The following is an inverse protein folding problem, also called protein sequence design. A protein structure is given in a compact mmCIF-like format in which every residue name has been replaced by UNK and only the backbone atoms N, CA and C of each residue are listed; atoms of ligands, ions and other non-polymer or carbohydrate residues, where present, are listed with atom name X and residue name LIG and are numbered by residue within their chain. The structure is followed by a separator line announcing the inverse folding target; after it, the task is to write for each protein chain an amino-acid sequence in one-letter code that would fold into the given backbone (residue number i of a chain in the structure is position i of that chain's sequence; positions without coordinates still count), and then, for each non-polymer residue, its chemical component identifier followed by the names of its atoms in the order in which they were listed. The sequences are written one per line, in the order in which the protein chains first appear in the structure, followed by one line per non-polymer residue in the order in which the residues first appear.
data_IF_691219301059
#
_entry.id   IF_691219301059
#
_cell.length_a   1.000
_cell.length_b   1.000
_cell.length_c   1.000
_cell.angle_alpha   90.00
_cell.angle_beta   90.00
_cell.angle_gamma   90.00
#
_symmetry.space_group_name_H-M   'P 1'
#
loop_
_entity.id
_entity.type
_entity.pdbx_description
1 polymer ?
#
# COMPACT_ATOMS: atom_id res chain seq x y z
N UNK A 1 -19.74 -28.33 9.61
CA UNK A 1 -18.17 -28.61 10.46
C UNK A 1 -17.78 -29.47 9.47
N UNK A 2 -17.89 -31.03 9.74
CA UNK A 2 -16.66 -31.97 9.18
C UNK A 2 -17.25 -31.91 7.87
N UNK A 3 -18.04 -31.61 7.00
CA UNK A 3 -17.64 -31.57 5.56
C UNK A 3 -16.72 -30.47 5.00
N UNK A 4 -16.91 -29.21 5.95
CA UNK A 4 -15.89 -28.41 5.35
C UNK A 4 -14.59 -28.55 5.65
N UNK A 5 -14.17 -29.57 6.43
CA UNK A 5 -12.73 -29.71 6.85
C UNK A 5 -12.77 -30.89 5.96
N UNK A 6 -13.19 -32.00 5.52
CA UNK A 6 -12.99 -33.34 4.84
C UNK A 6 -12.44 -32.18 2.90
N UNK A 7 -13.79 -31.03 2.75
CA UNK A 7 -13.31 -29.81 1.36
C UNK A 7 -11.93 -29.51 1.09
N UNK A 8 -11.35 -29.55 2.37
CA UNK A 8 -10.24 -28.88 2.74
C UNK A 8 -9.08 -29.86 2.29
N UNK A 9 -9.30 -30.69 3.27
CA UNK A 9 -8.21 -31.75 2.96
C UNK A 9 -8.37 -32.75 1.42
N UNK A 10 -9.51 -32.51 1.16
CA UNK A 10 -9.75 -33.67 0.10
C UNK A 10 -9.09 -32.96 -1.51
N UNK A 11 -9.22 -31.66 -1.22
CA UNK A 11 -8.04 -30.93 -2.11
C UNK A 11 -6.85 -30.67 -2.63
N UNK A 12 -6.14 -31.38 -0.84
CA UNK A 12 -4.40 -31.71 -0.45
C UNK A 12 -4.34 -32.97 -1.64
N UNK A 13 -5.35 -33.80 -2.53
CA UNK A 13 -4.79 -35.09 -2.65
C UNK A 13 -5.07 -35.56 -4.20
N UNK A 14 -5.89 -34.53 -5.38
CA UNK A 14 -5.67 -34.72 -6.43
C UNK A 14 -5.02 -34.32 -6.67
N UNK A 15 -4.33 -35.19 -7.58
CA UNK A 15 -3.29 -35.50 -8.66
C UNK A 15 -3.94 -34.99 -10.15
N UNK A 16 -2.89 -34.34 -10.87
CA UNK A 16 -2.79 -34.24 -11.97
C UNK A 16 -3.59 -33.98 -12.96
N UNK A 17 -4.00 -33.37 -13.54
CA UNK A 17 -4.27 -32.87 -15.24
C UNK A 17 -3.79 -31.61 -15.12
N UNK A 18 -2.38 -31.39 -16.13
CA UNK A 18 -1.77 -30.18 -16.47
C UNK A 18 -2.59 -29.32 -17.74
N UNK A 19 -3.66 -28.31 -16.98
CA UNK A 19 -3.83 -26.98 -18.03
C UNK A 19 -2.59 -26.46 -17.32
N UNK A 20 -1.54 -26.07 -18.25
CA UNK A 20 -0.74 -24.83 -17.69
C UNK A 20 -2.12 -23.37 -17.90
N UNK A 21 -2.51 -22.84 -15.87
CA UNK A 21 -2.54 -21.99 -15.96
C UNK A 21 -1.31 -21.26 -16.15
N UNK A 22 -1.64 -20.07 -17.09
CA UNK A 22 -0.53 -19.20 -17.57
C UNK A 22 -0.54 -17.94 -16.43
N UNK A 23 -1.77 -17.73 -15.51
CA UNK A 23 -2.38 -16.53 -15.02
C UNK A 23 -1.51 -15.78 -13.82
N UNK A 24 -0.68 -16.21 -13.05
CA UNK A 24 0.35 -15.77 -12.20
C UNK A 24 1.21 -16.06 -12.22
N UNK A 25 2.18 -16.22 -13.37
CA UNK A 25 4.20 -16.54 -13.28
C UNK A 25 3.77 -14.97 -14.32
N UNK A 26 4.11 -14.15 -13.91
CA UNK A 26 5.19 -12.76 -14.04
C UNK A 26 6.33 -12.99 -14.23
N UNK A 27 7.34 -12.51 -15.08
CA UNK A 27 8.71 -12.64 -15.05
C UNK A 27 9.23 -12.15 -14.13
N UNK A 28 10.32 -12.16 -13.46
CA UNK A 28 11.25 -11.69 -12.58
C UNK A 28 11.02 -9.89 -12.59
N UNK A 29 10.52 -9.51 -11.42
CA UNK A 29 10.93 -8.20 -11.19
C UNK A 29 12.31 -8.23 -11.26
N UNK A 30 13.15 -7.18 -12.12
CA UNK A 30 14.28 -6.99 -11.88
C UNK A 30 14.36 -5.72 -11.76
N UNK A 31 13.97 -5.07 -12.09
CA UNK A 31 13.91 -3.04 -12.29
C UNK A 31 12.95 -2.70 -12.52
N UNK A 32 11.80 -1.69 -11.47
CA UNK A 32 11.11 -0.83 -12.04
C UNK A 32 11.47 0.39 -12.83
N UNK A 33 12.35 0.66 -12.81
CA UNK A 33 13.34 1.32 -13.90
C UNK A 33 13.35 0.91 -15.03
N UNK A 34 13.57 -0.42 -15.36
CA UNK A 34 13.79 -0.77 -16.29
C UNK A 34 12.93 -1.51 -16.58
N UNK A 35 11.93 -1.80 -16.01
CA UNK A 35 10.69 -2.46 -16.92
C UNK A 35 9.42 -1.64 -17.18
N UNK A 36 9.40 -0.41 -16.36
CA UNK A 36 8.30 0.49 -16.32
C UNK A 36 8.89 1.82 -17.26
N UNK A 37 9.54 2.12 -17.33
CA UNK A 37 9.85 4.08 -16.21
C UNK A 37 10.98 3.76 -17.81
N UNK A 38 11.96 3.48 -17.62
CA UNK A 38 12.85 3.69 -18.77
C UNK A 38 11.52 3.54 -20.46
N UNK A 39 11.08 2.55 -20.76
CA UNK A 39 10.53 2.09 -21.90
C UNK A 39 9.25 2.91 -22.13
N UNK A 40 9.05 3.88 -20.82
CA UNK A 40 7.71 4.98 -21.33
C UNK A 40 8.59 6.20 -21.46
N UNK A 41 10.01 6.48 -21.21
CA UNK A 41 10.83 7.53 -21.73
C UNK A 41 10.81 8.56 -20.89
N UNK A 42 10.82 7.98 -19.59
CA UNK A 42 11.72 9.07 -18.86
C UNK A 42 12.68 8.51 -17.86
N UNK A 43 13.11 9.27 -17.13
CA UNK A 43 14.62 8.85 -16.71
C UNK A 43 14.15 8.13 -15.13
N UNK A 44 15.15 7.58 -14.57
CA UNK A 44 14.76 6.94 -13.83
C UNK A 44 15.95 6.18 -12.87
N UNK A 45 16.54 6.63 -11.48
CA UNK A 45 17.47 5.99 -11.13
C UNK A 45 17.30 5.12 -9.56
N UNK A 46 17.48 3.94 -9.59
CA UNK A 46 17.39 3.45 -8.43
C UNK A 46 18.48 3.49 -7.24
N UNK A 47 17.58 3.83 -6.11
CA UNK A 47 18.28 4.00 -5.04
C UNK A 47 17.81 2.53 -4.16
N UNK A 48 18.66 2.76 -2.89
CA UNK A 48 19.10 1.37 -1.99
C UNK A 48 19.04 2.39 -0.31
N UNK A 49 18.33 2.09 0.61
CA UNK A 49 18.20 2.67 2.14
C UNK A 49 18.04 1.12 2.92
N UNK A 50 19.23 1.44 4.07
CA UNK A 50 18.74 0.74 5.33
C UNK A 50 18.19 1.06 6.41
N UNK A 51 17.07 0.40 6.86
CA UNK A 51 16.09 0.37 8.18
C UNK A 51 17.22 0.21 9.09
N UNK A 52 17.01 0.78 10.12
CA UNK A 52 17.82 0.55 11.55
C UNK A 52 17.26 -0.93 12.08
N UNK A 53 16.42 -1.45 12.07
CA UNK A 53 16.06 -2.88 11.73
C UNK A 53 16.96 -3.86 10.72
N UNK A 54 17.19 -3.34 9.81
CA UNK A 54 18.43 -4.15 9.03
C UNK A 54 17.83 -4.35 7.49
N UNK A 55 16.47 -4.07 7.13
CA UNK A 55 15.88 -4.13 5.86
C UNK A 55 16.78 -3.01 5.10
N UNK A 56 16.67 -3.73 3.79
CA UNK A 56 17.33 -2.83 2.67
C UNK A 56 16.17 -2.66 1.51
N UNK A 57 15.59 -1.54 1.20
CA UNK A 57 14.95 -1.21 0.78
C UNK A 57 14.98 -0.54 0.00
N UNK A 58 14.11 -0.80 -1.69
CA UNK A 58 14.09 -0.06 -2.97
C UNK A 58 13.93 1.45 -3.53
N UNK A 59 14.33 2.58 -3.66
CA UNK A 59 13.67 3.61 -3.68
C UNK A 59 14.15 3.79 -5.36
N UNK A 60 12.88 4.22 -6.02
CA UNK A 60 12.96 4.56 -7.38
C UNK A 60 12.83 6.07 -7.58
N UNK A 61 13.63 7.00 -8.38
CA UNK A 61 13.72 8.32 -8.64
C UNK A 61 13.46 8.41 -9.95
N UNK A 62 12.10 8.68 -10.18
CA UNK A 62 11.83 9.67 -11.56
C UNK A 62 11.87 11.06 -11.80
N UNK A 63 12.10 11.18 -13.63
CA UNK A 63 12.29 12.48 -13.39
C UNK A 63 11.72 12.87 -15.21
N UNK A 64 10.60 13.77 -15.40
CA UNK A 64 10.28 13.73 -16.90
C UNK A 64 10.91 14.50 -17.50
N UNK A 65 11.18 13.18 -19.61
CA UNK A 65 12.21 13.47 -20.09
C UNK A 65 12.31 15.16 -20.87
N UNK A 66 11.64 15.74 -20.10
CA UNK A 66 11.40 17.71 -21.32
C UNK A 66 12.13 18.30 -21.04
N UNK A 67 13.28 18.52 -21.89
CA UNK A 67 14.19 19.16 -21.67
C UNK A 67 14.29 20.56 -21.22
N UNK A 68 12.96 20.85 -20.88
CA UNK A 68 13.04 22.25 -20.36
C UNK A 68 12.54 22.74 -19.02
N UNK A 69 13.02 21.68 -18.48
CA UNK A 69 12.85 21.36 -16.84
C UNK A 69 14.60 21.75 -16.37
N UNK A 70 15.27 22.67 -16.54
CA UNK A 70 16.42 23.21 -16.03
C UNK A 70 16.73 22.18 -15.14
N UNK A 71 18.33 21.44 -14.98
CA UNK A 71 18.54 20.92 -14.02
C UNK A 71 18.45 20.54 -12.54
N UNK A 72 17.46 21.50 -12.13
CA UNK A 72 17.04 21.26 -10.40
C UNK A 72 15.84 20.38 -10.77
N UNK A 73 16.32 19.65 -9.68
CA UNK A 73 14.64 18.60 -9.41
C UNK A 73 13.59 19.58 -8.77
N UNK A 74 12.69 19.80 -9.18
CA UNK A 74 11.12 19.98 -8.84
C UNK A 74 11.13 19.74 -7.24
N UNK A 75 9.70 19.72 -6.25
CA UNK A 75 10.02 19.70 -5.23
C UNK A 75 9.74 18.16 -4.63
N UNK A 76 9.85 17.46 -4.03
CA UNK A 76 10.44 15.88 -3.70
C UNK A 76 8.94 15.70 -3.31
N UNK A 77 8.37 14.25 -3.74
CA UNK A 77 7.11 13.84 -3.84
C UNK A 77 7.34 11.86 -3.49
N UNK A 78 6.99 11.58 -2.15
CA UNK A 78 7.57 10.21 -2.04
C UNK A 78 5.71 9.53 -2.09
N UNK A 79 5.92 8.59 -3.31
CA UNK A 79 4.42 7.46 -3.31
C UNK A 79 4.90 6.35 -2.83
N UNK A 80 3.52 5.91 -1.49
CA UNK A 80 3.52 5.33 -1.00
C UNK A 80 2.33 3.81 -0.87
N UNK A 81 3.06 2.96 -1.79
CA UNK A 81 1.96 1.87 -1.94
C UNK A 81 1.10 1.10 -1.28
N UNK A 82 -0.27 0.53 -1.85
CA UNK A 82 -1.23 -0.30 -0.24
C UNK A 82 -0.34 -1.33 -0.31
N UNK A 83 -0.93 -2.37 0.28
CA UNK A 83 -1.10 -4.10 0.84
C UNK A 83 -1.01 -5.14 -0.40
N UNK A 84 -0.28 -5.45 -0.60
CA UNK A 84 0.24 -6.60 -1.69
C UNK A 84 0.39 -6.11 -3.04
N UNK A 85 0.69 -4.46 -2.77
CA UNK A 85 1.23 -3.62 -3.51
C UNK A 85 2.92 -3.58 -3.83
N UNK A 86 3.59 -2.33 -4.77
CA UNK A 86 4.80 -2.11 -4.59
C UNK A 86 4.63 -1.21 -5.56
N UNK A 87 5.60 -0.40 -5.69
CA UNK A 87 6.16 0.79 -6.37
C UNK A 87 5.31 1.07 -7.82
N UNK A 88 5.53 0.01 -8.48
CA UNK A 88 5.00 -0.45 -10.00
C UNK A 88 3.57 0.25 -10.18
N UNK A 89 2.56 -0.23 -8.99
CA UNK A 89 1.32 0.37 -9.19
C UNK A 89 1.26 1.64 -9.90
N UNK A 90 1.93 2.87 -10.00
CA UNK A 90 2.26 4.27 -9.87
C UNK A 90 2.60 4.17 -11.14
N UNK A 91 3.04 3.04 -12.28
CA UNK A 91 2.98 3.00 -13.23
C UNK A 91 2.47 2.40 -14.29
N UNK A 92 1.70 1.48 -13.72
CA UNK A 92 0.45 0.65 -14.45
C UNK A 92 0.14 0.60 -15.55
N UNK A 93 -0.39 1.85 -16.30
CA UNK A 93 -0.89 2.67 -16.82
C UNK A 93 0.00 3.57 -18.14
N UNK A 94 -0.94 4.18 -18.59
CA UNK A 94 -0.41 4.79 -20.12
C UNK A 94 0.40 6.05 -18.97
N UNK A 95 1.86 6.46 -19.35
CA UNK A 95 1.95 7.58 -19.22
C UNK A 95 1.30 9.32 -18.98
N UNK A 96 -0.10 9.11 -19.31
CA UNK A 96 -1.27 10.36 -19.10
C UNK A 96 -2.04 9.89 -18.25
N UNK A 97 -2.04 8.32 -17.86
CA UNK A 97 -2.99 7.97 -16.42
C UNK A 97 -2.09 7.74 -15.33
N UNK A 98 -1.12 7.13 -15.48
CA UNK A 98 -0.75 6.43 -13.87
C UNK A 98 0.40 7.66 -13.60
N UNK A 99 -0.16 7.59 -12.40
CA UNK A 99 -0.11 8.78 -11.07
C UNK A 99 1.74 9.53 -10.96
N UNK A 100 2.62 8.50 -11.31
CA UNK A 100 3.80 8.91 -11.36
C UNK A 100 4.80 9.54 -12.47
N UNK A 101 3.82 8.99 -13.67
CA UNK A 101 4.17 9.75 -14.65
C UNK A 101 3.52 11.44 -14.85
N UNK A 102 2.46 11.61 -14.31
CA UNK A 102 1.66 12.71 -14.51
C UNK A 102 2.46 13.66 -13.31
N UNK A 103 2.87 13.43 -12.16
CA UNK A 103 3.47 14.16 -11.35
C UNK A 103 4.91 14.53 -12.07
N UNK A 104 5.79 13.71 -12.47
CA UNK A 104 6.74 13.97 -13.22
C UNK A 104 6.54 15.00 -13.99
N UNK A 105 5.23 14.75 -15.15
CA UNK A 105 5.18 15.63 -16.07
C UNK A 105 4.81 17.25 -15.67
N UNK A 106 4.07 17.07 -14.27
CA UNK A 106 3.89 18.31 -13.30
C UNK A 106 5.24 18.79 -12.60
N UNK A 107 6.21 18.80 -12.93
CA UNK A 107 7.32 19.15 -12.44
C UNK A 107 8.11 18.87 -11.32
N UNK A 108 7.36 17.59 -10.76
CA UNK A 108 7.67 16.92 -9.42
C UNK A 108 9.22 15.97 -9.03
N UNK A 109 9.79 15.85 -8.25
CA UNK A 109 10.98 15.23 -8.11
C UNK A 109 10.35 14.31 -7.50
N UNK A 110 9.75 13.22 -8.04
CA UNK A 110 8.86 11.73 -8.01
C UNK A 110 10.32 10.65 -7.43
N UNK A 111 9.57 10.69 -6.14
CA UNK A 111 9.99 9.09 -4.97
C UNK A 111 9.40 8.12 -5.05
N UNK A 112 9.38 6.55 -5.46
CA UNK A 112 8.40 5.82 -5.28
C UNK A 112 9.48 4.81 -4.54
N UNK A 113 8.16 4.93 -3.20
CA UNK A 113 8.53 3.50 -2.16
C UNK A 113 8.24 2.05 -2.23
N UNK A 114 9.34 1.34 -1.96
CA UNK A 114 9.03 -0.37 -1.76
C UNK A 114 9.45 -0.82 -0.66
N UNK A 115 8.29 -0.80 -0.02
CA UNK A 115 8.36 -1.50 1.75
C UNK A 115 8.87 -2.68 1.16
N UNK A 116 9.56 -3.20 2.49
CA UNK A 116 9.98 -4.59 3.03
C UNK A 116 9.00 -5.83 2.63
N UNK A 117 10.08 -7.07 1.88
CA UNK A 117 8.66 -8.16 1.72
C UNK A 117 8.38 -7.93 0.08
N UNK A 118 8.17 -6.67 -0.65
CA UNK A 118 8.05 -6.53 -2.16
C UNK A 118 8.84 -7.24 -2.75
N UNK A 119 8.92 -7.66 -3.85
CA UNK A 119 10.20 -8.03 -5.01
C UNK A 119 10.60 -7.43 -5.47
N UNK A 120 10.94 -6.27 -5.19
CA UNK A 120 11.75 -4.82 -5.17
C UNK A 120 13.06 -4.32 -3.45
N UNK A 121 12.03 -5.08 -2.73
CA UNK A 121 12.74 -4.91 -1.21
C UNK A 121 13.42 -6.32 -0.33
N UNK A 122 14.04 -7.57 -1.22
CA UNK A 122 13.61 -8.80 -0.18
C UNK A 122 15.12 -8.43 0.39
N UNK A 123 15.83 -7.33 0.69
CA UNK A 123 17.14 -7.39 1.43
C UNK A 123 17.05 -6.91 2.44
N UNK A 124 18.08 -7.78 3.47
CA UNK A 124 18.09 -7.65 4.55
C UNK A 124 19.41 -8.04 5.30
N UNK A 125 20.24 -7.36 6.08
CA UNK A 125 21.20 -7.07 6.84
C UNK A 125 21.89 -9.08 7.01
N UNK A 126 21.19 -9.60 7.72
CA UNK A 126 21.89 -10.79 8.14
C UNK A 126 20.31 -12.09 7.63
N UNK A 127 19.36 -11.68 7.30
CA UNK A 127 18.28 -12.58 7.28
C UNK A 127 17.88 -12.54 5.76
N UNK A 128 17.47 -13.32 4.90
CA UNK A 128 17.11 -14.10 4.08
C UNK A 128 15.18 -14.29 3.88
N UNK A 129 14.80 -13.84 2.86
CA UNK A 129 13.54 -13.72 2.61
C UNK A 129 12.83 -15.27 2.69
N UNK A 130 13.59 -16.52 2.88
CA UNK A 130 13.38 -17.65 3.05
C UNK A 130 13.33 -18.21 4.97
N UNK A 131 13.75 -17.29 5.26
CA UNK A 131 13.90 -17.25 6.35
C UNK A 131 12.45 -16.54 7.30
N UNK A 132 11.92 -17.18 7.80
CA UNK A 132 10.17 -16.65 8.82
C UNK A 132 10.72 -15.17 9.81
N UNK A 133 11.82 -15.35 10.52
CA UNK A 133 11.75 -13.98 11.01
C UNK A 133 12.29 -12.87 10.21
N UNK A 134 12.21 -12.87 9.03
CA UNK A 134 12.59 -12.24 7.68
C UNK A 134 11.16 -11.47 7.46
N UNK A 135 9.67 -12.10 8.01
CA UNK A 135 8.50 -11.86 7.99
C UNK A 135 7.68 -11.02 8.70
N UNK A 136 9.02 -11.44 10.39
CA UNK A 136 8.02 -10.90 11.52
C UNK A 136 8.13 -9.26 11.74
N UNK A 137 7.15 -8.91 10.96
CA UNK A 137 6.52 -7.76 10.77
C UNK A 137 5.23 -7.24 10.44
N UNK A 138 4.67 -5.74 10.94
CA UNK A 138 3.34 -5.42 10.29
C UNK A 138 3.49 -4.10 10.13
N UNK A 139 2.32 -3.62 9.58
CA UNK A 139 2.49 -2.14 9.31
C UNK A 139 3.01 -1.22 9.96
N UNK A 140 2.92 -1.60 11.27
CA UNK A 140 3.37 -0.66 12.67
C UNK A 140 5.23 -0.44 12.17
N UNK A 141 5.38 -1.42 11.77
CA UNK A 141 7.19 -1.67 11.25
C UNK A 141 7.02 -1.12 10.30
N UNK A 142 6.44 -0.93 9.40
CA UNK A 142 6.39 -0.52 8.20
C UNK A 142 6.37 1.01 8.36
N UNK A 143 5.56 1.53 8.62
CA UNK A 143 5.14 2.98 9.43
C UNK A 143 6.54 3.44 9.98
N UNK A 144 7.38 2.74 11.04
CA UNK A 144 7.94 3.42 12.16
C UNK A 144 9.36 3.48 11.49
N UNK A 145 9.51 2.15 10.55
CA UNK A 145 11.18 2.09 10.59
C UNK A 145 10.76 2.48 8.58
N UNK A 146 10.37 1.67 7.76
CA UNK A 146 10.04 1.89 6.07
C UNK A 146 10.04 2.72 5.64
N UNK A 147 8.18 3.66 5.87
CA UNK A 147 8.01 5.17 5.41
C UNK A 147 9.64 6.42 6.25
N UNK A 148 9.40 6.11 7.19
CA UNK A 148 10.43 6.94 8.24
C UNK A 148 11.76 6.80 7.73
N UNK A 149 12.53 5.98 7.40
CA UNK A 149 13.53 6.37 6.69
C UNK A 149 13.98 6.46 5.30
N UNK A 150 12.70 5.91 4.59
CA UNK A 150 12.49 6.50 3.24
C UNK A 150 12.05 8.64 3.20
N UNK A 151 11.57 9.18 3.74
CA UNK A 151 11.06 10.30 3.93
C UNK A 151 11.98 10.77 4.83
N UNK A 152 13.18 10.18 5.65
CA UNK A 152 14.61 10.93 6.12
C UNK A 152 15.50 11.15 4.93
N UNK A 153 15.33 9.73 4.37
CA UNK A 153 16.53 9.58 3.31
C UNK A 153 16.29 10.84 1.77
N UNK A 154 14.84 10.99 1.59
CA UNK A 154 14.84 11.77 0.57
C UNK A 154 15.11 13.51 0.81
N UNK A 155 14.14 14.06 2.44
CA UNK A 155 14.24 15.17 2.99
C UNK A 155 15.96 15.25 2.77
N UNK A 156 16.65 14.16 3.25
CA UNK A 156 18.78 14.32 3.03
C UNK A 156 18.83 14.84 1.60
N UNK A 157 18.50 14.27 0.86
CA UNK A 157 19.05 14.04 -0.79
C UNK A 157 18.60 15.24 -1.41
N UNK A 158 17.44 16.06 -1.08
CA UNK A 158 16.60 16.86 -2.13
C UNK A 158 16.85 18.41 -0.89
N UNK A 159 17.26 18.41 0.21
CA UNK A 159 17.51 19.64 1.27
C UNK A 159 16.54 20.16 0.88
N UNK A 160 15.34 19.46 1.58
CA UNK A 160 13.98 20.28 1.22
C UNK A 160 12.79 19.38 1.73
N UNK A 161 11.78 20.19 2.75
CA UNK A 161 10.63 19.32 3.15
C UNK A 161 9.59 18.54 2.32
N UNK A 162 9.21 17.10 2.27
CA UNK A 162 8.84 16.46 1.37
C UNK A 162 7.36 16.61 1.00
N UNK A 163 6.44 16.15 -0.05
CA UNK A 163 5.37 16.16 -0.43
C UNK A 163 4.96 14.29 -0.01
N UNK A 164 4.24 13.85 0.51
CA UNK A 164 3.64 12.58 0.90
C UNK A 164 2.24 12.21 0.02
N UNK A 165 2.76 11.28 -0.59
CA UNK A 165 1.51 10.40 -1.44
C UNK A 165 0.77 8.84 -0.61
N UNK A 166 0.18 8.56 -0.06
CA UNK A 166 -0.21 7.25 0.64
C UNK A 166 -1.56 6.73 -0.32
N UNK A 167 -1.75 5.57 -0.45
CA UNK A 167 -2.73 4.89 -1.09
C UNK A 167 -3.02 3.87 0.17
N UNK A 168 -4.22 3.28 0.31
CA UNK A 168 -4.60 2.33 0.96
C UNK A 168 -3.89 1.80 2.49
N UNK A 169 -3.11 0.86 2.59
CA UNK A 169 -2.24 0.52 4.06
C UNK A 169 -1.25 2.14 4.09
N UNK A 170 -0.31 2.26 2.77
CA UNK A 170 0.18 3.41 2.66
C UNK A 170 -0.30 4.82 3.46
N UNK A 171 -1.74 4.50 3.44
CA UNK A 171 -2.18 5.67 4.35
C UNK A 171 -1.99 5.21 5.81
N UNK A 172 -2.25 4.48 6.52
CA UNK A 172 -2.13 3.62 7.78
C UNK A 172 -1.00 3.91 8.00
N UNK A 173 -0.17 3.71 7.17
CA UNK A 173 1.64 3.96 7.60
C UNK A 173 1.75 5.15 7.71
N UNK A 174 0.95 6.53 6.80
CA UNK A 174 1.27 7.78 6.84
C UNK A 174 0.69 8.38 7.92
N UNK A 175 -0.47 8.24 8.36
CA UNK A 175 -0.97 8.48 9.35
C UNK A 175 0.02 8.00 11.19
N UNK A 176 0.56 6.95 10.98
CA UNK A 176 1.30 6.41 11.93
C UNK A 176 2.26 7.38 12.18
N UNK A 177 3.47 7.01 11.05
CA UNK A 177 4.32 8.04 11.43
C UNK A 177 4.25 9.37 10.84
N UNK A 178 3.24 10.09 10.87
CA UNK A 178 3.31 11.28 10.95
C UNK A 178 2.39 11.87 12.64
N UNK A 179 2.35 11.12 13.21
CA UNK A 179 2.26 11.25 15.17
C UNK A 179 3.43 11.38 15.32
N UNK A 180 4.87 11.29 14.77
CA UNK A 180 5.86 11.20 14.85
C UNK A 180 6.62 12.63 14.92
N UNK A 181 7.02 13.39 15.50
CA UNK A 181 7.37 14.66 15.68
C UNK A 181 8.37 14.77 14.29
N UNK A 182 9.65 13.55 14.75
CA UNK A 182 10.34 13.84 13.94
C UNK A 182 10.32 13.26 12.30
N UNK A 183 8.92 12.77 11.93
CA UNK A 183 8.69 12.50 10.62
C UNK A 183 8.02 13.65 10.01
N UNK A 184 6.74 13.80 11.11
CA UNK A 184 6.28 15.05 10.48
C UNK A 184 6.71 16.01 10.25
N UNK A 185 7.77 16.79 10.92
CA UNK A 185 8.66 18.00 10.16
C UNK A 185 9.02 17.65 9.52
N UNK A 186 9.70 16.66 8.38
CA UNK A 186 9.91 16.50 6.93
C UNK A 186 9.42 16.68 6.09
N UNK A 187 7.55 16.32 6.79
CA UNK A 187 6.96 16.51 5.21
C UNK A 187 6.09 17.78 5.17
N UNK A 188 5.72 18.76 4.25
CA UNK A 188 5.04 19.90 3.61
C UNK A 188 3.95 19.64 3.93
N UNK A 189 3.24 18.70 3.25
CA UNK A 189 1.98 18.41 3.10
C UNK A 189 1.87 16.86 2.97
N UNK A 190 0.58 16.47 3.14
CA UNK A 190 -0.17 14.97 2.87
C UNK A 190 -0.75 14.57 1.83
N UNK A 191 -0.97 13.82 1.07
CA UNK A 191 -2.01 13.68 0.12
C UNK A 191 -2.51 11.97 0.52
N UNK A 192 -3.91 11.77 0.71
CA UNK A 192 -4.02 10.33 0.95
C UNK A 192 -5.15 10.10 0.39
N UNK A 193 -5.09 8.71 -0.03
CA UNK A 193 -5.88 8.31 -1.01
C UNK A 193 -6.18 7.12 -0.29
N UNK A 194 -7.81 6.51 -0.54
CA UNK A 194 -8.60 5.33 0.23
C UNK A 194 -7.91 5.60 1.68
N UNK A 195 -7.95 6.78 2.46
CA UNK A 195 -7.60 6.99 4.17
C UNK A 195 -7.75 6.00 5.16
N UNK A 196 -7.14 5.07 5.74
CA UNK A 196 -7.34 4.16 7.07
C UNK A 196 -6.60 4.58 8.10
N UNK A 197 -7.29 4.80 9.16
CA UNK A 197 -7.23 4.36 10.56
C UNK A 197 -7.81 3.80 11.41
N UNK A 198 -8.94 3.97 10.65
CA UNK A 198 -9.93 2.53 11.16
C UNK A 198 -10.81 1.71 10.06
N UNK A 199 -10.46 0.35 10.32
CA UNK A 199 -11.54 -0.49 9.86
C UNK A 199 -12.86 -1.23 10.37
N UNK A 200 -13.54 -0.60 11.04
CA UNK A 200 -14.91 -1.05 12.12
C UNK A 200 -15.48 -1.05 10.89
N UNK A 201 -15.72 -0.57 9.59
CA UNK A 201 -17.18 -0.84 8.72
C UNK A 201 -16.44 -1.49 8.04
N UNK A 202 -15.30 -2.29 7.43
CA UNK A 202 -15.00 -2.90 6.79
C UNK A 202 -16.49 -3.42 6.03
N UNK A 203 -16.88 -3.37 5.11
CA UNK A 203 -18.02 -4.08 4.27
C UNK A 203 -17.54 -4.72 3.03
N UNK A 204 -16.22 -5.43 2.98
CA UNK A 204 -15.86 -6.33 1.63
C UNK A 204 -16.41 -7.64 2.33
N UNK A 205 -17.33 -8.62 1.23
CA UNK A 205 -18.05 -9.66 2.09
C UNK A 205 -16.54 -10.84 2.06
N UNK A 206 -15.56 -10.74 1.35
CA UNK A 206 -14.75 -11.81 1.47
C UNK A 206 -13.89 -11.85 2.65
N UNK A 207 -13.40 -10.53 2.68
CA UNK A 207 -12.44 -9.98 3.82
C UNK A 207 -13.29 -10.35 5.20
N UNK A 208 -14.66 -9.30 5.30
CA UNK A 208 -15.68 -10.44 6.48
C UNK A 208 -15.34 -11.49 6.83
N UNK A 209 -15.72 -12.21 5.55
CA UNK A 209 -15.90 -13.96 6.02
C UNK A 209 -14.34 -14.18 6.70
N UNK A 210 -13.06 -14.06 6.28
CA UNK A 210 -12.09 -14.14 6.24
C UNK A 210 -11.58 -14.00 7.66
N UNK A 211 -12.42 -12.83 7.93
CA UNK A 211 -11.60 -12.25 9.69
C UNK A 211 -12.73 -12.72 10.37
N UNK A 212 -13.90 -13.48 10.41
CA UNK A 212 -14.57 -14.09 11.05
C UNK A 212 -14.35 -15.41 11.78
N UNK A 213 -14.11 -15.78 10.03
CA UNK A 213 -13.40 -17.56 9.86
C UNK A 213 -11.94 -17.64 11.10
N UNK A 214 -10.90 -16.58 11.53
CA UNK A 214 -9.66 -16.34 11.75
C UNK A 214 -9.13 -17.09 11.30
N UNK A 215 -8.79 -16.81 9.91
CA UNK A 215 -8.38 -17.21 8.75
C UNK A 215 -6.36 -16.61 9.28
N UNK A 216 -6.01 -15.82 9.65
CA UNK A 216 -4.84 -15.25 9.87
C UNK A 216 -4.46 -16.39 11.26
N UNK A 217 -5.25 -16.75 11.76
CA UNK A 217 -5.09 -17.63 13.25
C UNK A 217 -4.53 -18.87 12.17
N UNK A 218 -5.40 -19.32 11.46
CA UNK A 218 -5.42 -20.72 10.45
C UNK A 218 -4.37 -20.72 10.00
N UNK A 219 -3.60 -19.69 8.98
CA UNK A 219 -2.37 -19.59 8.69
C UNK A 219 -1.30 -19.80 9.56
N UNK A 220 -1.07 -18.79 10.23
CA UNK A 220 -0.05 -18.84 11.17
C UNK A 220 0.16 -20.20 11.65
N UNK A 221 -1.05 -21.17 12.42
CA UNK A 221 -1.08 -22.21 12.90
C UNK A 221 -0.26 -23.34 12.17
N UNK A 222 -0.32 -23.52 10.61
CA UNK A 222 0.23 -23.69 9.37
C UNK A 222 1.54 -23.59 9.23
N UNK A 223 2.41 -22.38 10.13
CA UNK A 223 3.79 -21.91 9.98
C UNK A 223 3.85 -21.46 8.99
N UNK A 224 2.94 -20.72 8.33
CA UNK A 224 3.09 -20.09 6.90
C UNK A 224 3.33 -18.70 7.42
N UNK A 225 4.32 -17.81 7.40
CA UNK A 225 4.94 -16.38 7.95
C UNK A 225 5.04 -15.20 6.30
N UNK A 226 4.77 -15.91 5.55
CA UNK A 226 4.44 -14.73 4.27
C UNK A 226 3.16 -15.31 3.11
N UNK A 227 2.48 -14.41 2.49
CA UNK A 227 1.45 -14.39 1.59
C UNK A 227 1.99 -14.22 0.64
N UNK A 228 2.07 -15.31 -0.74
CA UNK A 228 2.81 -14.77 -2.02
C UNK A 228 2.02 -15.21 -2.88
N UNK A 229 1.16 -14.75 -3.19
CA UNK A 229 -0.18 -15.10 -4.44
C UNK A 229 0.33 -15.71 -5.81
N UNK A 230 1.92 -15.50 -5.30
CA UNK A 230 2.71 -16.37 -7.03
C UNK A 230 3.63 -17.35 -6.59
N UNK A 231 3.05 -17.94 -5.62
CA UNK A 231 3.67 -19.79 -4.69
C UNK A 231 2.24 -19.80 -5.62
N UNK A 232 3.11 -21.76 -5.88
CA UNK A 232 1.91 -22.99 -6.57
C UNK A 232 0.55 -22.99 -5.88
N UNK A 233 1.06 -22.87 -4.16
CA UNK A 233 -0.10 -23.04 -3.67
C UNK A 233 -1.26 -22.32 -3.64
N UNK A 234 -0.99 -21.16 -3.33
CA UNK A 234 -1.32 -19.96 -3.43
C UNK A 234 -2.63 -19.54 -4.90
N UNK A 235 -1.48 -19.77 -5.63
CA UNK A 235 -2.02 -20.08 -7.60
C UNK A 235 -3.10 -20.93 -7.87
N UNK A 236 -2.79 -22.08 -6.99
CA UNK A 236 -3.53 -23.27 -7.41
C UNK A 236 -5.09 -22.96 -6.65
N UNK A 237 -4.88 -22.36 -5.58
CA UNK A 237 -5.79 -22.27 -4.55
C UNK A 237 -7.00 -20.50 -5.13
N UNK A 238 -6.24 -20.12 -5.64
CA UNK A 238 -6.67 -18.89 -6.61
C UNK A 238 -7.63 -19.41 -7.40
N UNK A 239 -6.81 -19.97 -8.51
CA UNK A 239 -7.78 -20.42 -9.93
C UNK A 239 -8.83 -21.54 -9.46
N UNK A 240 -8.61 -22.45 -8.14
CA UNK A 240 -9.86 -23.12 -8.20
C UNK A 240 -10.93 -22.36 -7.28
N UNK A 241 -11.13 -20.94 -6.90
CA UNK A 241 -12.16 -20.19 -6.60
C UNK A 241 -12.69 -19.82 -7.84
N UNK A 242 -11.83 -19.14 -8.57
CA UNK A 242 -12.29 -18.60 -9.84
C UNK A 242 -12.72 -19.50 -10.62
N UNK A 243 -12.24 -21.05 -10.93
CA UNK A 243 -12.64 -21.73 -11.96
C UNK A 243 -14.32 -22.32 -11.55
N UNK A 244 -14.60 -21.55 -10.24
CA UNK A 244 -15.15 -22.71 -10.01
C UNK A 244 -16.80 -21.70 -9.92
N UNK A 245 -16.98 -20.61 -10.39
CA UNK A 245 -18.35 -19.98 -10.69
C UNK A 245 -17.93 -18.43 -10.50
N UNK A 246 -16.56 -18.02 -10.12
CA UNK A 246 -16.72 -16.47 -10.13
C UNK A 246 -15.94 -15.95 -10.80
N UNK A 247 -16.50 -14.68 -11.80
CA UNK A 247 -14.90 -14.19 -12.89
C UNK A 247 -14.01 -13.40 -11.80
N UNK A 248 -12.94 -13.51 -12.29
CA UNK A 248 -12.11 -12.84 -11.16
C UNK A 248 -11.79 -10.86 -11.28
N UNK A 249 -12.79 -10.86 -12.29
CA UNK A 249 -13.06 -9.23 -11.65
C UNK A 249 -14.33 -9.02 -10.58
N UNK A 250 -15.27 -9.91 -10.70
CA UNK A 250 -15.89 -10.33 -9.31
C UNK A 250 -15.45 -10.38 -8.74
N UNK A 251 -14.16 -11.54 -8.23
CA UNK A 251 -13.52 -11.43 -7.43
C UNK A 251 -12.78 -10.25 -6.51
N UNK A 252 -12.01 -9.91 -7.60
CA UNK A 252 -11.29 -8.45 -6.93
C UNK A 252 -12.23 -7.17 -6.07
N UNK A 253 -13.51 -6.88 -6.55
CA UNK A 253 -14.76 -6.27 -6.71
C UNK A 253 -15.41 -6.82 -5.23
N UNK A 254 -15.38 -7.86 -5.01
CA UNK A 254 -15.29 -8.54 -3.46
C UNK A 254 -15.04 -7.99 -2.47
N UNK A 255 -13.54 -7.84 -2.83
CA UNK A 255 -12.60 -6.89 -1.68
C UNK A 255 -12.46 -5.50 -1.94
N UNK A 256 -12.44 -5.27 -2.89
CA UNK A 256 -12.09 -3.60 -3.44
C UNK A 256 -13.35 -3.02 -3.38
N UNK A 257 -14.16 -3.51 -3.15
CA UNK A 257 -15.37 -2.90 -3.91
C UNK A 257 -15.77 -2.47 -5.12
N UNK A 258 -16.68 -2.06 -5.92
CA UNK A 258 -17.28 -1.66 -7.46
C UNK A 258 -16.33 -0.92 -7.83
N UNK A 259 -15.29 -1.15 -8.72
CA UNK A 259 -14.17 -0.07 -9.22
C UNK A 259 -15.01 0.71 -10.80
N UNK A 260 -15.02 1.33 -11.25
CA UNK A 260 -15.96 2.10 -11.75
C UNK A 260 -15.13 2.16 -13.24
N UNK A 261 -13.64 2.51 -12.89
CA UNK A 261 -13.24 2.99 -14.18
C UNK A 261 -11.87 2.56 -14.50
N UNK A 262 -11.71 1.42 -13.96
CA UNK A 262 -10.12 1.22 -14.45
C UNK A 262 -10.46 0.20 -15.62
N UNK A 263 -9.29 -0.16 -16.30
CA UNK A 263 -9.61 -0.99 -17.90
C UNK A 263 -8.96 -2.04 -17.83
N UNK A 264 -10.68 -3.17 -17.61
CA UNK A 264 -10.34 -4.61 -17.28
C UNK A 264 -9.71 -5.13 -18.04
N UNK A 265 -9.64 -4.59 -19.32
CA UNK A 265 -8.71 -5.52 -20.73
C UNK A 265 -7.14 -5.40 -20.16
N UNK A 266 -7.20 -5.09 -19.40
CA UNK A 266 -5.55 -4.88 -19.14
C UNK A 266 -5.18 -5.69 -17.52
N UNK A 267 -6.18 -6.18 -17.33
CA UNK A 267 -6.17 -6.95 -15.81
C UNK A 267 -4.96 -7.99 -16.01
N UNK A 268 -4.66 -8.63 -17.19
CA UNK A 268 -3.63 -9.91 -17.66
C UNK A 268 -2.63 -9.36 -17.46
N UNK A 269 -2.32 -8.10 -17.56
CA UNK A 269 -0.91 -7.14 -17.30
C UNK A 269 -0.66 -6.63 -15.92
N UNK A 270 -1.83 -5.93 -15.45
CA UNK A 270 -1.40 -5.78 -13.62
C UNK A 270 -1.52 -6.92 -13.15
N UNK A 271 -1.84 -8.27 -13.57
CA UNK A 271 -1.41 -9.60 -12.46
C UNK A 271 -0.03 -9.83 -12.99
N UNK A 272 0.67 -9.49 -14.30
CA UNK A 272 2.01 -9.72 -14.78
C UNK A 272 2.92 -9.01 -13.07
N UNK A 273 2.87 -7.79 -12.62
CA UNK A 273 3.26 -6.93 -11.81
C UNK A 273 2.60 -7.28 -9.93
N UNK A 274 1.37 -7.23 -10.11
CA UNK A 274 0.54 -7.18 -9.16
C UNK A 274 -0.07 -8.71 -8.66
N UNK A 275 -0.30 -9.24 -7.78
CA UNK A 275 0.24 -9.02 -6.44
C UNK A 275 1.41 -9.17 -5.61
N UNK A 276 2.16 -7.98 -5.08
CA UNK A 276 3.18 -8.28 -4.38
C UNK A 276 3.36 -9.29 -2.91
N UNK A 277 4.25 -10.12 -2.57
CA UNK A 277 4.11 -10.49 -1.49
C UNK A 277 3.58 -9.77 -0.22
N UNK A 278 3.52 -10.17 1.24
CA UNK A 278 3.33 -9.47 2.32
C UNK A 278 3.45 -10.35 3.70
N UNK A 279 3.82 -9.98 4.94
CA UNK A 279 3.72 -10.58 5.88
C UNK A 279 2.67 -11.51 6.68
N UNK A 280 2.72 -12.32 6.87
CA UNK A 280 0.96 -12.70 7.70
C UNK A 280 1.17 -12.01 9.01
N UNK A 281 1.42 -11.81 9.49
CA UNK A 281 1.30 -10.64 10.74
C UNK A 281 0.53 -9.43 10.34
N UNK A 282 1.57 -8.80 9.37
CA UNK A 282 0.90 -7.67 8.21
C UNK A 282 -0.85 -7.99 8.37
N UNK A 283 -1.02 -8.66 7.69
CA UNK A 283 -2.67 -9.28 7.51
C UNK A 283 -3.32 -9.35 9.02
N UNK A 284 -2.56 -9.48 9.79
CA UNK A 284 -3.07 -10.71 10.88
C UNK A 284 -3.56 -9.28 11.77
N UNK A 285 -2.41 -7.86 11.49
CA UNK A 285 -2.84 -6.59 12.39
C UNK A 285 -3.32 -5.89 11.80
N UNK A 286 -4.07 -5.73 10.56
CA UNK A 286 -5.54 -5.38 10.04
C UNK A 286 -6.46 -6.52 10.32
N UNK A 287 -6.45 -7.82 10.71
CA UNK A 287 -7.39 -8.36 10.96
C UNK A 287 -7.86 -8.24 12.82
N UNK A 288 -6.58 -7.63 13.35
CA UNK A 288 -6.59 -7.40 14.52
C UNK A 288 -7.94 -6.09 14.56
N UNK A 289 -7.25 -5.05 13.51
CA UNK A 289 -7.89 -3.49 13.72
C UNK A 289 -9.43 -3.63 13.08
N UNK A 290 -9.76 -4.61 12.10
CA UNK A 290 -11.22 -4.78 11.78
C UNK A 290 -12.08 -5.40 13.34
N UNK A 291 -11.53 -6.31 14.19
CA UNK A 291 -12.16 -6.77 15.02
C UNK A 291 -12.26 -5.90 16.11
N UNK A 292 -11.57 -4.93 16.46
CA UNK A 292 -11.34 -4.26 17.89
C UNK A 292 -11.28 -3.01 17.64
N UNK A 293 -11.67 -2.05 16.55
CA UNK A 293 -12.01 -1.02 15.86
C UNK A 293 -10.93 -0.05 16.65
N UNK A 294 -9.73 -0.10 16.50
CA UNK A 294 -8.67 0.93 16.94
C UNK A 294 -7.57 0.94 16.14
N UNK A 295 -7.26 2.01 16.14
CA UNK A 295 -5.71 2.25 15.27
C UNK A 295 -4.55 2.16 16.26
N UNK A 296 -4.18 0.90 16.75
CA UNK A 296 -3.09 1.19 17.84
C UNK A 296 -2.24 0.12 17.08
N UNK A 297 -0.55 -0.52 17.95
CA UNK A 297 0.16 -0.64 18.02
C UNK A 297 -0.53 -2.92 17.82
N UNK A 298 0.33 -3.43 17.39
CA UNK A 298 0.23 -4.63 17.05
C UNK A 298 -0.41 -5.55 18.72
N UNK A 299 -1.13 -6.17 18.46
CA UNK A 299 -1.68 -6.88 19.95
C UNK A 299 -1.05 -8.16 20.24
N UNK A 300 0.16 -8.41 20.43
CA UNK A 300 1.29 -10.04 21.12
C UNK A 300 -0.06 -10.44 21.73
N UNK A 301 -1.31 -10.00 22.96
CA UNK A 301 -1.83 -10.51 24.28
C UNK A 301 -1.12 -10.22 25.10
N UNK A 302 -1.94 -10.51 25.83
CA UNK A 302 -1.51 -9.82 27.52
C UNK A 302 -0.25 -9.53 27.97
N UNK A 303 0.39 -11.27 27.90
CA UNK A 303 1.63 -10.93 28.79
C UNK A 303 2.78 -10.67 28.27
N UNK A 304 2.68 -10.78 26.45
CA UNK A 304 3.93 -10.68 25.32
C UNK A 304 3.32 -8.88 25.23
N UNK A 305 2.18 -8.06 25.30
CA UNK A 305 1.74 -6.27 25.38
C UNK A 305 2.73 -6.43 26.65
N UNK A 306 2.65 -6.83 28.08
CA UNK A 306 3.30 -6.18 29.04
C UNK A 306 4.83 -6.41 28.93
N UNK A 307 5.40 -7.39 28.34
CA UNK A 307 6.79 -7.52 27.94
C UNK A 307 7.48 -6.42 26.60
N UNK A 308 6.45 -6.15 25.82
CA UNK A 308 6.40 -5.28 24.74
C UNK A 308 6.65 -3.94 24.87
N UNK A 309 5.39 -3.40 25.99
CA UNK A 309 4.83 -1.62 25.59
C UNK A 309 4.86 -1.80 27.06
N UNK A 310 4.92 -2.58 28.06
CA UNK A 310 4.94 -2.64 29.66
C UNK A 310 2.94 -1.99 29.90
N UNK A 311 2.31 -2.25 29.06
CA UNK A 311 0.84 -2.26 29.07
C UNK A 311 0.48 -3.72 28.42
N UNK A 312 -0.91 -4.00 29.13
CA UNK A 312 -1.42 -4.68 28.75
C UNK A 312 -2.41 -5.27 27.79
N UNK A 313 -2.56 -3.94 27.13
CA UNK A 313 -3.09 -3.36 25.78
C UNK A 313 -1.87 -3.09 24.91
N UNK A 314 -2.06 -3.22 23.54
CA UNK A 314 -1.14 -2.04 22.96
C UNK A 314 -1.11 -0.35 22.46
N UNK A 315 -0.54 0.06 22.41
CA UNK A 315 -0.62 1.63 22.46
C UNK A 315 -1.33 1.96 21.19
N UNK A 316 -2.05 2.69 21.37
CA UNK A 316 -2.91 3.54 20.55
C UNK A 316 -1.56 4.68 19.71
N UNK A 317 -2.42 4.74 18.35
CA UNK A 317 -1.53 6.06 17.73
C UNK A 317 -2.59 6.77 17.75
N UNK A 318 -2.01 8.19 18.57
CA UNK A 318 -3.48 9.06 18.54
C UNK A 318 -3.33 10.07 17.27
N UNK A 319 -4.29 9.72 16.16
CA UNK A 319 -4.05 11.15 15.57
C UNK A 319 -4.29 12.32 15.78
N UNK A 320 -4.88 13.00 17.39
CA UNK A 320 -4.53 14.11 17.74
C UNK A 320 -2.99 14.53 17.66
N UNK A 321 -1.86 13.78 17.82
CA UNK A 321 -0.33 13.82 17.67
C UNK A 321 -0.19 14.45 16.39
N UNK A 322 -0.50 14.61 15.14
CA UNK A 322 -0.20 15.41 14.30
C UNK A 322 -0.01 16.58 14.28
N UNK A 323 0.82 17.27 13.65
CA UNK A 323 0.70 18.97 13.92
C UNK A 323 -0.25 19.52 13.00
N UNK A 324 -1.44 20.00 13.82
CA UNK A 324 -2.17 21.06 13.50
C UNK A 324 -2.07 21.93 12.36
N UNK A 325 -0.34 21.73 11.82
CA UNK A 325 0.02 22.79 11.26
C UNK A 325 0.34 21.96 9.50
N UNK A 326 -0.11 20.54 9.86
CA UNK A 326 0.82 20.05 8.76
C UNK A 326 -0.82 19.95 7.53
N UNK A 327 -0.55 20.31 6.72
CA UNK A 327 -1.84 20.78 5.53
C UNK A 327 -2.23 19.36 5.50
N UNK A 328 -3.44 18.88 5.04
CA UNK A 328 -3.76 17.34 4.39
C UNK A 328 -4.58 17.15 3.76
N UNK A 329 -4.95 15.99 2.28
CA UNK A 329 -5.56 16.57 1.28
C UNK A 329 -6.44 14.56 1.52
N UNK A 330 -7.22 14.46 1.24
CA UNK A 330 -8.31 12.91 1.46
C UNK A 330 -8.78 12.89 0.35
N UNK A 331 -8.47 12.15 0.09
CA UNK A 331 -9.73 11.14 -1.61
C UNK A 331 -10.14 9.99 -1.36
N UNK A 332 -11.64 9.85 -1.24
CA UNK A 332 -12.39 8.98 -0.88
C UNK A 332 -13.10 7.96 -1.70
N UNK A 333 -13.63 7.06 -2.10
CA UNK A 333 -15.08 6.57 -2.85
C UNK A 333 -15.86 6.37 -2.21
N UNK A 334 -17.38 6.20 -2.38
CA UNK A 334 -18.43 5.71 -2.15
C UNK A 334 -18.67 4.47 -2.19
N UNK A 335 -17.90 3.67 -3.24
CA UNK A 335 -18.33 2.37 -3.86
C UNK A 335 -16.71 1.77 -2.72
N UNK A 336 -15.89 2.01 -2.24
CA UNK A 336 -15.08 1.39 -1.70
C UNK A 336 -15.46 0.95 -0.37
N UNK A 337 -15.37 -0.55 -0.52
CA UNK A 337 -15.64 -1.58 0.62
C UNK A 337 -14.47 -1.68 2.03
N UNK A 338 -13.50 -0.94 1.75
CA UNK A 338 -11.76 -1.39 2.41
C UNK A 338 -12.17 0.35 3.37
N UNK A 339 -11.52 1.18 2.91
CA UNK A 339 -11.74 2.47 3.63
C UNK A 339 -13.26 2.82 3.70
N UNK A 340 -14.14 2.56 4.25
CA UNK A 340 -15.48 2.97 4.37
C UNK A 340 -15.52 4.11 4.97
N UNK A 341 -16.54 5.03 4.42
CA UNK A 341 -16.76 6.54 4.63
C UNK A 341 -16.86 6.64 6.03
N UNK A 342 -17.67 5.88 6.73
CA UNK A 342 -17.93 6.08 8.16
C UNK A 342 -16.18 6.36 9.00
N UNK A 343 -15.82 4.92 8.56
CA UNK A 343 -14.30 5.34 9.46
C UNK A 343 -13.90 6.25 9.14
N UNK A 344 -13.66 7.21 7.38
CA UNK A 344 -12.84 7.89 6.84
C UNK A 344 -13.45 9.53 7.78
N UNK A 345 -14.79 9.17 8.31
CA UNK A 345 -15.91 10.39 9.01
C UNK A 345 -15.02 10.01 10.66
N UNK A 346 -15.03 8.98 10.91
CA UNK A 346 -14.39 9.58 12.43
C UNK A 346 -13.15 9.49 12.27
N UNK A 347 -11.54 9.16 11.43
CA UNK A 347 -10.95 9.86 11.52
C UNK A 347 -10.77 11.04 11.33
N UNK A 348 -12.02 11.84 10.48
CA UNK A 348 -11.94 13.26 10.03
C UNK A 348 -12.16 13.66 11.65
N UNK A 349 -12.59 13.03 12.85
CA UNK A 349 -13.33 13.71 13.94
C UNK A 349 -11.97 13.73 15.08
N UNK A 350 -11.31 13.17 15.07
CA UNK A 350 -9.81 12.92 15.68
C UNK A 350 -8.80 13.39 15.24
N UNK A 351 -9.07 14.20 13.95
CA UNK A 351 -7.60 15.25 13.33
C UNK A 351 -7.92 16.53 14.09
N UNK A 352 -6.22 16.65 14.51
CA UNK A 352 -6.08 18.18 15.32
C UNK A 352 -6.59 19.59 14.26
N UNK A 353 -6.80 19.13 12.57
CA UNK A 353 -6.84 20.28 11.48
C UNK A 353 -7.91 19.54 10.35
N UNK A 354 -8.68 20.16 10.33
CA UNK A 354 -9.59 19.47 9.05
C UNK A 354 -8.47 19.55 7.41
N UNK A 355 -8.79 18.15 6.94
CA UNK A 355 -7.99 18.33 5.70
C UNK A 355 -9.08 18.95 4.34
N UNK A 356 -8.21 19.02 2.99
CA UNK A 356 -8.97 19.09 1.85
C UNK A 356 -9.92 17.71 1.53
N UNK A 357 -11.06 17.86 1.14
CA UNK A 357 -11.42 16.58 0.68
C UNK A 357 -11.94 16.63 -0.79
N UNK A 358 -12.14 15.38 -0.97
CA UNK A 358 -12.67 14.90 -2.45
C UNK A 358 -13.06 13.40 -2.16
N UNK A 359 -14.45 13.54 -2.19
CA UNK A 359 -15.32 12.40 -2.09
C UNK A 359 -15.83 11.94 -4.15
N UNK A 360 -16.30 11.11 -4.46
CA UNK A 360 -16.26 10.27 -5.41
C UNK A 360 -17.36 9.13 -5.27
N UNK A 361 -18.76 9.22 -5.38
CA UNK A 361 -19.38 8.44 -5.26
C UNK A 361 -19.48 7.09 -5.63
N UNK A 362 -18.70 7.05 -7.18
CA UNK A 362 -18.64 5.74 -7.80
C UNK A 362 -17.59 5.18 -7.58
N UNK A 363 -16.29 6.00 -6.93
CA UNK A 363 -14.92 5.10 -6.98
C UNK A 363 -14.94 4.03 -5.95
N UNK A 364 -14.23 2.59 -6.47
CA UNK A 364 -14.27 1.40 -5.41
C UNK A 364 -12.58 2.02 -4.53
N UNK A 365 -11.81 1.18 -4.00
CA UNK A 365 -10.69 1.12 -3.64
C UNK A 365 -9.16 1.41 -4.83
N UNK A 366 -9.27 0.57 -6.08
CA UNK A 366 -8.54 0.28 -6.71
C UNK A 366 -8.48 1.72 -7.98
N UNK A 367 -9.44 2.51 -7.98
CA UNK A 367 -9.82 3.17 -8.72
C UNK A 367 -9.04 4.76 -8.62
N UNK A 368 -8.48 4.86 -7.60
CA UNK A 368 -7.82 6.03 -7.20
C UNK A 368 -6.22 5.49 -7.81
N UNK A 369 -5.91 4.45 -8.11
CA UNK A 369 -4.73 4.38 -8.56
C UNK A 369 -4.48 3.54 -9.94
N UNK A 370 -5.93 3.14 -10.30
CA UNK A 370 -5.74 2.06 -11.93
C UNK A 370 -6.66 2.94 -12.56
N UNK A 371 -7.23 3.71 -12.15
CA UNK A 371 -8.79 4.37 -12.78
C UNK A 371 -8.14 5.39 -14.35
N UNK A 372 -8.25 5.03 -15.56
CA UNK A 372 -7.96 5.98 -16.89
C UNK A 372 -8.55 6.95 -16.46
N UNK A 373 -9.47 7.82 -15.38
CA UNK A 373 -10.40 9.41 -15.23
C UNK A 373 -9.81 9.84 -14.65
N UNK A 374 -8.47 8.76 -13.29
CA UNK A 374 -7.71 9.52 -12.23
C UNK A 374 -7.38 10.80 -12.38
N UNK A 375 -6.26 10.94 -13.36
CA UNK A 375 -5.94 11.96 -13.30
C UNK A 375 -6.70 13.34 -13.47
N UNK A 376 -8.04 13.18 -14.18
CA UNK A 376 -8.95 14.29 -14.33
C UNK A 376 -9.63 14.26 -12.54
N UNK A 377 -10.14 13.14 -12.31
CA UNK A 377 -11.52 13.46 -10.91
C UNK A 377 -10.30 13.36 -9.84
N UNK A 378 -9.32 12.76 -9.63
CA UNK A 378 -8.23 12.93 -8.06
C UNK A 378 -6.90 13.50 -8.55
N UNK A 379 -6.21 13.50 -9.83
CA UNK A 379 -4.96 14.00 -9.62
C UNK A 379 -4.63 15.30 -9.28
N UNK A 380 -5.70 16.04 -10.59
CA UNK A 380 -5.54 17.29 -10.73
C UNK A 380 -5.80 18.29 -9.20
N UNK A 381 -6.81 17.63 -8.52
CA UNK A 381 -7.40 18.22 -7.29
C UNK A 381 -6.00 18.22 -6.10
N UNK A 382 -5.49 16.76 -6.08
CA UNK A 382 -4.26 16.66 -5.26
C UNK A 382 -2.80 17.92 -5.45
N UNK A 383 -2.67 17.73 -6.67
CA UNK A 383 -1.64 18.92 -7.63
C UNK A 383 -2.06 20.18 -6.85
N UNK A 384 -3.07 20.10 -7.65
CA UNK A 384 -3.58 21.49 -7.12
C UNK A 384 -2.71 22.14 -5.58
N UNK A 385 -3.66 21.12 -4.99
CA UNK A 385 -3.65 21.35 -3.36
C UNK A 385 -1.94 21.37 -3.16
N UNK A 386 -1.23 20.49 -3.30
CA UNK A 386 0.57 20.76 -3.33
C UNK A 386 0.84 22.10 -3.84
N UNK A 387 0.93 22.50 -5.20
CA UNK A 387 0.97 23.56 -5.83
C UNK A 387 0.89 25.05 -4.84
N UNK A 388 -0.56 24.85 -3.58
CA UNK A 388 -0.94 25.81 -3.39
C UNK A 388 -0.23 26.21 -1.43
N UNK A 389 0.33 25.32 -1.65
CA UNK A 389 1.30 24.79 -0.08
C UNK A 389 2.64 25.30 -0.46
N UNK A 390 3.53 25.43 -1.69
CA UNK A 390 4.43 25.98 -1.83
C UNK A 390 4.82 26.91 -1.63
N UNK A 391 5.49 27.94 -0.82
CA UNK A 391 5.52 28.49 -0.50
C UNK A 391 6.84 29.56 -1.80
N UNK A 392 6.17 30.73 -2.46
CA UNK A 392 6.59 31.52 -3.25
C UNK A 392 8.22 31.88 -3.98
N UNK A 393 9.34 30.87 -2.98
CA UNK A 393 10.71 30.80 -3.46
C UNK A 393 10.77 29.96 -4.32
N UNK A 394 11.35 30.03 -5.30
CA UNK A 394 12.21 29.33 -6.44
C UNK A 394 10.99 27.83 -7.57
N UNK A 395 10.49 28.68 -8.26
CA UNK A 395 10.54 27.92 -9.41
C UNK A 395 11.50 28.29 -10.46
#
# INVERSE_FOLDING_TARGET
MKRLLVAVLTALTISSAVTQSHILRGSPVNSLCADLVHPAGYSCTEHTIQTKDGYILALQRVASPTPNLTLQYGPPVLLQHGLFMAGDVWFLDSPKESLGFVLADHGFDVWVGNVRGTRYSYGHVTLSETDKEFWDWSWQDLAMYDLAEMVQYIYSVANSKIFLVGHSQGTIMSFAALTQPRVAEMVEAAALLCPISYLDHVTAPLVERMVFMHLDQMVVALGMHQINFRSDTLVKLVDSLCEGHMDCTDFLSSITGKNCCFNASRIEYYLDYEPHPSSVKNLRHLFQMIRKGSFAQYDYGFLKNILTYGTSKPPEFELGHIPASLPMWMGYGGSDLLADVIDVERTLSELPSRPELLYLENYGHIDFVLSTSAKEDVYKHMIQFFRARKKSSSW
#
